data_IF_960982165493
#
_entry.id   IF_960982165493
#
_cell.length_a   1.000
_cell.length_b   1.000
_cell.length_c   1.000
_cell.angle_alpha   90.00
_cell.angle_beta   90.00
_cell.angle_gamma   90.00
#
_symmetry.space_group_name_H-M   'P 1'
#
loop_
_entity.id
_entity.type
_entity.pdbx_description
1 polymer ?
#
# COMPACT_ATOMS: atom_id res chain seq x y z
N UNK A 1 13.19 -5.42 -0.58
CA UNK A 1 11.71 -5.64 0.12
C UNK A 1 11.47 -4.29 0.98
N UNK A 2 11.99 -4.38 2.34
CA UNK A 2 11.86 -3.45 3.27
C UNK A 2 11.83 -1.82 2.49
N UNK A 3 12.74 -1.50 1.70
CA UNK A 3 12.85 -0.16 1.49
C UNK A 3 11.91 0.16 0.46
N UNK A 4 11.61 -0.42 -0.46
CA UNK A 4 10.79 0.06 -1.91
C UNK A 4 9.29 0.84 -1.26
N UNK A 5 8.65 -0.35 -0.15
CA UNK A 5 6.91 0.07 0.80
C UNK A 5 7.81 1.37 1.98
N UNK A 6 8.53 1.29 2.02
CA UNK A 6 9.09 2.65 2.90
C UNK A 6 8.88 3.84 2.40
N UNK A 7 8.40 3.70 0.89
CA UNK A 7 8.55 4.73 0.14
C UNK A 7 7.57 5.49 0.49
N UNK A 8 6.18 4.53 0.58
CA UNK A 8 4.90 4.96 0.76
C UNK A 8 4.15 5.16 1.95
N UNK A 9 4.83 4.53 2.84
CA UNK A 9 4.99 4.99 4.30
C UNK A 9 5.07 6.53 4.70
N UNK A 10 6.71 6.65 4.03
CA UNK A 10 7.22 7.90 4.43
C UNK A 10 6.24 9.13 3.94
N UNK A 11 5.63 8.83 2.43
CA UNK A 11 4.77 9.68 2.38
C UNK A 11 3.40 10.05 3.40
N UNK A 12 2.87 9.12 3.76
CA UNK A 12 1.42 9.12 4.02
C UNK A 12 2.18 10.47 5.69
N UNK A 13 3.43 9.88 5.86
CA UNK A 13 3.81 10.16 7.03
C UNK A 13 4.64 11.36 7.46
N UNK A 14 4.52 11.91 5.51
CA UNK A 14 5.05 13.41 5.60
C UNK A 14 3.55 14.40 5.44
N UNK A 15 2.51 13.69 5.31
CA UNK A 15 0.97 13.93 4.97
C UNK A 15 0.92 14.24 6.47
N UNK A 16 0.57 13.31 7.52
CA UNK A 16 0.30 13.24 8.73
C UNK A 16 1.41 13.79 9.18
N UNK A 17 2.58 14.40 9.18
CA UNK A 17 3.30 15.38 10.24
C UNK A 17 2.99 16.86 9.41
N UNK A 18 2.67 16.95 8.13
CA UNK A 18 2.39 18.17 7.76
C UNK A 18 1.01 19.13 8.26
N UNK A 19 -0.14 17.71 8.16
CA UNK A 19 -1.32 17.80 8.79
C UNK A 19 -1.18 18.43 10.45
N UNK A 20 -0.61 17.84 11.01
CA UNK A 20 -0.27 18.29 12.22
C UNK A 20 0.17 19.33 12.65
N UNK A 21 1.45 19.67 11.59
CA UNK A 21 1.82 21.49 11.75
C UNK A 21 0.76 22.23 11.49
N UNK A 22 -0.07 22.28 9.98
CA UNK A 22 -0.78 22.88 10.07
C UNK A 22 -1.95 22.92 11.20
N UNK A 23 -2.20 22.30 12.00
CA UNK A 23 -3.10 21.81 13.04
C UNK A 23 -2.83 22.48 14.03
N UNK A 24 -1.64 22.29 14.36
CA UNK A 24 -0.83 23.31 15.65
C UNK A 24 -0.52 24.51 15.29
N UNK A 25 -0.38 25.21 14.07
CA UNK A 25 -0.03 26.81 13.83
C UNK A 25 -1.62 27.57 14.10
N UNK A 26 -2.74 26.45 13.24
CA UNK A 26 -3.91 26.99 13.29
C UNK A 26 -5.02 26.92 14.84
N UNK A 27 -4.64 25.88 15.50
CA UNK A 27 -4.97 26.17 16.85
C UNK A 27 -4.09 26.71 17.97
N UNK A 28 -3.11 27.00 17.34
CA UNK A 28 -2.64 28.49 18.09
C UNK A 28 -2.93 29.70 18.27
N UNK A 29 -3.94 30.26 16.62
CA UNK A 29 -4.84 30.93 16.63
C UNK A 29 -6.07 31.08 17.44
N UNK A 30 -6.00 30.13 17.21
CA UNK A 30 -7.94 30.09 17.95
C UNK A 30 -7.74 30.35 19.30
N UNK A 31 -7.19 28.89 20.24
CA UNK A 31 -7.08 28.10 21.71
C UNK A 31 -6.20 29.44 22.46
N UNK A 32 -4.80 29.70 21.77
CA UNK A 32 -3.96 30.00 22.58
C UNK A 32 -4.67 31.28 23.28
N UNK A 33 -4.36 31.05 24.92
CA UNK A 33 -4.61 31.70 26.25
C UNK A 33 -3.42 32.29 26.68
N UNK A 34 -3.77 32.98 27.97
CA UNK A 34 -2.70 33.33 28.66
C UNK A 34 -2.35 32.18 29.85
N UNK A 35 -1.06 31.67 29.81
CA UNK A 35 -0.91 30.23 31.33
C UNK A 35 -1.42 30.68 32.42
N UNK A 36 -1.61 30.12 33.20
CA UNK A 36 -1.64 30.30 34.74
C UNK A 36 -0.84 30.86 34.84
N UNK A 37 -0.37 32.07 35.60
CA UNK A 37 0.87 32.16 36.30
C UNK A 37 0.52 31.02 37.71
N UNK A 38 1.48 30.69 38.09
CA UNK A 38 1.62 29.96 39.51
C UNK A 38 1.20 31.02 40.59
N UNK A 39 1.92 31.74 40.56
CA UNK A 39 1.94 33.47 40.98
C UNK A 39 0.88 33.67 41.82
N UNK A 40 -0.42 33.64 40.96
CA UNK A 40 -1.60 34.33 41.48
C UNK A 40 -2.47 33.28 42.24
N UNK A 41 -1.80 32.29 42.76
CA UNK A 41 -2.59 31.73 43.48
C UNK A 41 -1.95 31.59 44.75
N UNK A 42 -0.55 32.19 45.08
CA UNK A 42 0.13 32.12 46.03
C UNK A 42 -0.24 32.59 47.48
N UNK A 43 -0.28 32.08 48.26
CA UNK A 43 -1.05 32.73 49.89
C UNK A 43 -0.66 33.71 50.03
N UNK A 44 -1.35 34.82 50.60
CA UNK A 44 -1.71 36.09 51.15
C UNK A 44 -0.56 36.04 52.00
N UNK A 45 -0.16 37.12 52.94
CA UNK A 45 0.54 37.65 53.39
C UNK A 45 -0.35 37.35 55.18
N UNK A 46 -1.96 37.55 55.47
CA UNK A 46 -2.83 37.31 55.87
C UNK A 46 -3.23 35.86 56.48
N UNK A 47 -2.59 34.79 55.29
CA UNK A 47 -2.97 33.39 55.45
C UNK A 47 -4.29 33.07 54.39
N UNK A 48 -4.92 33.87 54.00
CA UNK A 48 -6.13 33.95 53.31
C UNK A 48 -5.42 33.21 51.66
N UNK A 49 -6.59 32.81 51.08
CA UNK A 49 -6.55 32.29 49.34
C UNK A 49 -6.55 33.86 48.70
N UNK A 50 -6.43 34.06 47.80
CA UNK A 50 -6.41 35.20 46.50
C UNK A 50 -7.61 34.72 46.46
N UNK A 51 -8.98 35.57 45.55
CA UNK A 51 -10.05 35.83 45.50
C UNK A 51 -10.16 34.97 43.73
N UNK A 52 -8.86 35.23 42.90
CA UNK A 52 -8.69 34.38 41.66
C UNK A 52 -8.48 32.96 42.08
N UNK A 53 -8.28 32.31 43.22
CA UNK A 53 -7.92 30.66 43.50
C UNK A 53 -8.22 30.55 45.04
N UNK A 54 -9.80 30.36 45.40
CA UNK A 54 -9.91 30.46 46.82
C UNK A 54 -10.25 28.83 47.18
N UNK A 55 -9.74 27.92 46.53
CA UNK A 55 -10.32 26.56 47.35
C UNK A 55 -8.69 25.94 47.80
N UNK A 56 -9.43 25.34 49.42
CA UNK A 56 -8.81 24.86 49.95
C UNK A 56 -8.47 23.56 50.42
N UNK A 57 -8.13 22.69 49.95
CA UNK A 57 -8.40 21.10 50.51
C UNK A 57 -8.21 20.83 51.92
N UNK A 58 -7.19 21.39 52.52
CA UNK A 58 -6.58 21.37 53.85
C UNK A 58 -6.00 22.37 54.62
N UNK A 59 -6.15 22.73 55.70
CA UNK A 59 -5.58 23.83 56.77
C UNK A 59 -4.49 24.62 56.01
N UNK A 60 -3.72 23.17 56.06
CA UNK A 60 -1.87 22.93 55.59
C UNK A 60 -1.87 22.93 54.09
N UNK A 61 -2.57 23.36 53.27
CA UNK A 61 -2.59 23.13 51.66
C UNK A 61 -2.34 23.92 51.39
N UNK A 62 -1.36 24.36 50.15
CA UNK A 62 -1.20 25.64 49.05
C UNK A 62 -2.98 25.34 48.40
N UNK A 63 -3.43 27.01 48.38
CA UNK A 63 -4.17 27.10 47.20
C UNK A 63 -4.50 26.30 46.15
N UNK A 64 -5.72 26.49 45.84
CA UNK A 64 -6.69 25.76 44.28
C UNK A 64 -7.01 26.43 43.48
N UNK A 65 -7.43 26.43 42.42
CA UNK A 65 -8.26 26.99 42.00
C UNK A 65 -9.25 26.14 41.58
N UNK A 66 -10.68 26.28 41.79
CA UNK A 66 -12.08 25.87 42.24
C UNK A 66 -12.20 25.36 40.62
N UNK A 67 -13.00 23.89 40.24
CA UNK A 67 -13.32 24.18 38.81
C UNK A 67 -13.57 25.55 37.92
N UNK A 68 -14.60 25.81 38.50
CA UNK A 68 -15.03 27.23 37.71
C UNK A 68 -13.90 28.62 37.61
N UNK A 69 -13.15 28.68 38.44
CA UNK A 69 -11.97 29.50 38.52
C UNK A 69 -10.82 29.08 37.32
N UNK A 70 -10.88 27.92 36.83
CA UNK A 70 -9.83 27.31 36.13
C UNK A 70 -10.72 27.31 34.53
N UNK A 71 -11.47 27.19 34.48
CA UNK A 71 -12.29 27.70 33.17
C UNK A 71 -11.83 29.04 33.09
N UNK A 72 -12.18 30.59 33.86
CA UNK A 72 -11.81 31.84 33.40
C UNK A 72 -10.18 31.95 33.42
N UNK A 73 -8.91 31.55 33.71
CA UNK A 73 -8.17 31.32 33.63
C UNK A 73 -7.14 30.76 32.64
N UNK A 74 -8.11 30.60 31.42
CA UNK A 74 -6.97 29.42 30.54
C UNK A 74 -7.14 27.97 30.86
N UNK A 75 -7.86 27.31 30.21
CA UNK A 75 -8.39 25.54 31.08
C UNK A 75 -7.78 24.92 30.57
N UNK A 76 -6.38 24.93 29.47
CA UNK A 76 -5.45 24.25 28.83
C UNK A 76 -4.27 23.60 30.28
N UNK A 77 -3.87 22.52 30.50
CA UNK A 77 -2.80 22.36 31.10
C UNK A 77 -1.45 22.78 30.39
N UNK A 78 -0.47 22.55 31.21
CA UNK A 78 0.78 23.76 31.40
C UNK A 78 1.78 22.60 29.66
N UNK A 79 1.15 21.70 29.80
CA UNK A 79 2.02 20.54 28.83
C UNK A 79 1.30 20.09 27.88
N UNK A 80 -0.27 20.30 27.67
CA UNK A 80 -1.27 20.34 26.62
C UNK A 80 -1.60 21.53 26.12
N UNK A 81 -0.97 22.23 25.49
CA UNK A 81 -1.95 23.30 25.66
C UNK A 81 -1.83 24.08 24.13
N UNK A 82 -2.35 25.21 23.49
CA UNK A 82 -2.12 26.01 22.67
C UNK A 82 -1.33 27.30 22.41
N UNK A 83 -0.56 27.33 23.75
CA UNK A 83 0.05 28.53 23.86
C UNK A 83 1.08 28.28 23.19
N UNK A 84 1.96 27.73 23.40
CA UNK A 84 3.25 27.50 22.23
C UNK A 84 2.98 26.29 20.69
N UNK A 85 3.85 26.35 20.00
CA UNK A 85 3.81 25.41 18.98
C UNK A 85 4.34 24.24 19.24
N UNK A 86 5.07 23.65 20.08
CA UNK A 86 5.90 22.36 20.88
C UNK A 86 4.54 22.07 21.83
N UNK A 87 4.18 22.51 22.67
CA UNK A 87 2.63 21.93 23.22
C UNK A 87 1.22 21.87 22.60
N UNK A 88 1.06 22.61 21.56
CA UNK A 88 -0.08 22.60 20.42
C UNK A 88 0.14 21.43 19.31
N UNK A 89 1.40 20.77 19.17
CA UNK A 89 2.33 19.14 18.79
C UNK A 89 1.96 18.57 19.27
N UNK A 90 2.28 18.74 20.64
CA UNK A 90 2.06 17.49 21.82
C UNK A 90 0.94 17.32 21.65
N UNK A 91 -0.01 18.03 22.46
CA UNK A 91 -1.32 18.46 22.42
C UNK A 91 -2.37 17.05 21.17
N UNK A 92 -1.67 17.79 20.03
CA UNK A 92 -2.56 17.24 18.57
C UNK A 92 -2.15 15.68 18.45
N UNK A 93 -0.95 15.36 18.68
CA UNK A 93 -0.22 14.22 19.20
C UNK A 93 -1.31 12.99 19.87
N UNK A 94 -1.34 13.58 21.13
CA UNK A 94 -2.43 12.73 22.11
C UNK A 94 -3.69 12.98 21.93
N UNK A 95 -4.83 13.93 20.86
CA UNK A 95 -5.69 13.90 20.31
C UNK A 95 -5.87 12.74 19.07
N UNK A 96 -4.56 12.54 18.68
CA UNK A 96 -4.49 11.54 17.30
C UNK A 96 -4.42 10.11 17.79
N UNK A 97 -4.06 9.71 18.82
CA UNK A 97 -3.75 8.65 19.70
C UNK A 97 -5.55 8.16 20.65
N UNK A 98 -6.00 9.20 20.24
CA UNK A 98 -7.32 9.03 21.08
C UNK A 98 -7.33 9.15 22.55
N UNK A 99 -6.62 9.19 22.92
CA UNK A 99 -6.36 10.15 24.67
C UNK A 99 -6.83 10.69 24.95
N UNK A 100 -7.81 11.04 25.72
CA UNK A 100 -8.09 12.33 26.35
C UNK A 100 -8.53 13.19 25.46
N UNK A 101 -9.63 12.84 24.09
CA UNK A 101 -9.28 14.34 23.05
C UNK A 101 -10.42 15.00 23.79
N UNK A 102 -11.90 14.26 23.91
CA UNK A 102 -13.00 14.75 23.83
C UNK A 102 -12.61 16.00 25.04
N UNK A 103 -12.24 16.10 26.34
CA UNK A 103 -11.96 16.95 27.28
C UNK A 103 -10.89 17.69 26.95
N UNK A 104 -10.12 17.68 25.69
CA UNK A 104 -9.01 18.61 25.25
C UNK A 104 -9.96 19.67 24.33
N UNK A 105 -10.93 18.94 23.55
CA UNK A 105 -12.31 19.57 22.18
C UNK A 105 -13.01 20.56 23.58
N UNK A 106 -13.82 19.60 24.15
CA UNK A 106 -14.22 20.88 25.75
C UNK A 106 -13.24 21.82 26.25
N UNK A 107 -12.31 21.85 26.37
CA UNK A 107 -11.72 22.88 26.70
C UNK A 107 -11.44 24.07 25.47
N UNK A 108 -11.10 23.31 24.39
CA UNK A 108 -11.19 24.40 23.56
C UNK A 108 -12.30 25.02 23.07
N UNK A 109 -13.79 24.00 23.05
CA UNK A 109 -14.92 24.96 22.55
C UNK A 109 -15.12 26.02 24.07
N UNK A 110 -14.73 26.46 25.39
CA UNK A 110 -15.14 26.85 26.29
C UNK A 110 -14.32 28.19 26.25
N UNK A 111 -12.60 27.55 25.29
CA UNK A 111 -11.75 29.35 25.16
C UNK A 111 -12.56 29.99 24.12
N UNK A 112 -12.48 29.64 23.36
CA UNK A 112 -13.77 30.41 22.06
C UNK A 112 -15.08 30.62 22.75
N UNK A 113 -15.22 32.21 21.84
CA UNK A 113 -16.83 32.81 22.65
C UNK A 113 -17.46 32.24 22.33
N UNK A 114 -17.71 31.05 21.32
CA UNK A 114 -18.79 30.42 21.14
C UNK A 114 -18.38 28.91 21.09
N UNK A 115 -19.42 28.24 21.04
CA UNK A 115 -18.90 26.43 21.10
C UNK A 115 -17.93 25.63 19.93
N UNK A 116 -18.55 26.80 18.67
CA UNK A 116 -18.70 26.05 16.85
C UNK A 116 -16.99 26.11 16.97
N UNK A 117 -16.18 26.86 17.07
CA UNK A 117 -14.98 26.87 16.31
C UNK A 117 -13.61 25.41 16.98
N UNK A 118 -14.21 25.25 18.64
CA UNK A 118 -13.67 24.19 19.29
C UNK A 118 -14.00 22.91 18.79
N UNK A 119 -15.16 22.93 18.54
CA UNK A 119 -16.27 21.58 18.35
C UNK A 119 -15.65 21.30 16.68
N UNK A 120 -15.58 21.94 15.37
CA UNK A 120 -15.19 22.20 14.54
C UNK A 120 -14.12 21.36 14.31
N UNK A 121 -13.20 22.29 14.69
CA UNK A 121 -11.11 21.61 14.46
C UNK A 121 -11.29 20.74 15.05
N UNK A 122 -11.68 20.15 16.20
CA UNK A 122 -11.34 18.83 17.09
C UNK A 122 -12.30 17.62 16.59
N UNK A 123 -13.15 17.97 16.01
CA UNK A 123 -14.29 16.68 15.25
C UNK A 123 -13.27 16.47 13.63
N UNK A 124 -13.00 17.60 12.73
CA UNK A 124 -12.76 17.57 11.44
C UNK A 124 -11.05 17.27 12.12
N UNK A 125 -10.53 17.30 12.82
CA UNK A 125 -8.80 16.85 12.65
C UNK A 125 -8.89 15.67 13.30
N UNK A 126 -9.60 15.24 14.33
CA UNK A 126 -9.71 13.59 14.50
C UNK A 126 -10.16 12.68 13.69
N UNK A 127 -11.37 13.32 13.00
CA UNK A 127 -11.57 12.47 11.60
C UNK A 127 -10.23 12.22 10.60
N UNK A 128 -9.95 13.64 10.36
CA UNK A 128 -8.64 13.39 9.28
C UNK A 128 -8.02 12.45 9.49
N UNK A 129 -7.15 12.82 11.00
CA UNK A 129 -5.73 12.49 11.51
C UNK A 129 -6.20 10.69 11.71
N UNK A 130 -7.42 10.51 11.89
CA UNK A 130 -7.83 8.81 12.22
C UNK A 130 -7.78 8.23 10.65
N UNK A 131 -8.25 9.18 9.54
CA UNK A 131 -7.91 8.12 8.19
C UNK A 131 -7.08 8.52 7.85
N UNK A 132 -6.16 9.18 8.18
CA UNK A 132 -4.76 9.22 7.88
C UNK A 132 -3.90 7.73 8.99
N UNK A 133 -4.11 7.35 9.57
CA UNK A 133 -3.73 6.95 10.69
C UNK A 133 -4.03 5.10 10.27
N UNK A 134 -5.00 4.93 9.70
CA UNK A 134 -5.86 3.76 9.06
C UNK A 134 -4.95 3.62 7.87
N UNK A 135 -5.05 4.89 7.03
CA UNK A 135 -4.13 4.49 5.38
C UNK A 135 -2.78 4.09 5.60
N UNK A 136 -1.76 4.21 7.00
CA UNK A 136 -0.64 4.04 7.14
C UNK A 136 -0.62 2.30 7.53
N UNK A 137 -1.52 2.22 8.82
CA UNK A 137 -1.95 0.54 9.03
C UNK A 137 -2.34 -0.47 8.22
N UNK A 138 -3.21 0.06 7.06
CA UNK A 138 -3.96 -0.48 5.90
C UNK A 138 -2.31 -0.41 4.82
N UNK A 139 -1.61 0.35 4.63
CA UNK A 139 -0.42 0.36 3.57
C UNK A 139 0.63 -0.85 4.37
N UNK A 140 1.05 -0.94 5.77
CA UNK A 140 1.48 -1.76 6.24
C UNK A 140 0.85 -2.80 6.20
N UNK A 141 -0.09 -3.38 6.50
CA UNK A 141 -0.60 -4.54 6.25
C UNK A 141 -0.70 -5.02 4.72
N UNK A 142 -1.21 -4.40 3.64
CA UNK A 142 -0.62 -4.88 2.26
C UNK A 142 0.36 -5.11 2.10
N UNK A 143 1.21 -4.41 2.39
CA UNK A 143 2.79 -4.78 2.20
C UNK A 143 3.27 -6.14 2.75
N UNK A 144 2.63 -6.38 4.04
CA UNK A 144 2.97 -7.55 4.79
C UNK A 144 2.45 -8.88 3.13
N UNK A 145 1.67 -8.73 2.75
CA UNK A 145 0.55 -9.56 1.84
C UNK A 145 1.22 -9.25 0.36
N UNK A 146 2.15 -8.03 0.19
CA UNK A 146 2.41 -8.25 -1.40
C UNK A 146 3.21 -8.50 -1.55
N UNK A 147 3.04 -9.61 -2.80
CA UNK A 147 4.08 -10.48 -3.23
C UNK A 147 5.05 -9.07 -3.83
N UNK A 148 6.69 -10.23 -4.14
CA UNK A 148 7.66 -9.18 -4.30
C UNK A 148 7.79 -9.60 -6.15
N UNK A 149 8.64 -8.54 -6.43
CA UNK A 149 8.27 -8.48 -8.02
C UNK A 149 9.01 -9.65 -8.32
N UNK A 150 9.81 -10.20 -7.86
CA UNK A 150 10.33 -11.65 -8.52
C UNK A 150 9.72 -12.55 -7.94
N UNK A 151 8.61 -12.77 -7.30
CA UNK A 151 7.49 -13.83 -7.26
C UNK A 151 6.51 -13.87 -8.16
N UNK A 152 6.14 -12.56 -8.05
CA UNK A 152 5.38 -11.81 -9.46
C UNK A 152 5.62 -12.76 -10.78
N UNK A 153 7.21 -12.16 -11.01
CA UNK A 153 7.45 -12.61 -12.49
C UNK A 153 7.48 -14.14 -12.28
N UNK A 154 8.16 -14.45 -11.38
CA UNK A 154 8.05 -16.52 -11.30
C UNK A 154 6.73 -16.88 -11.45
N UNK A 155 5.66 -16.36 -10.94
CA UNK A 155 4.23 -16.48 -11.10
C UNK A 155 3.56 -16.42 -12.24
N UNK A 156 4.04 -15.24 -13.21
CA UNK A 156 3.58 -14.99 -14.45
C UNK A 156 4.30 -16.23 -15.68
N UNK A 157 5.86 -16.20 -14.72
CA UNK A 157 6.61 -17.11 -15.80
C UNK A 157 6.00 -18.75 -15.53
N UNK A 158 5.60 -19.26 -14.70
CA UNK A 158 4.58 -20.39 -14.47
C UNK A 158 3.62 -20.24 -15.04
N UNK A 159 2.53 -19.35 -14.81
CA UNK A 159 1.11 -19.09 -15.83
C UNK A 159 1.91 -19.19 -17.38
N UNK A 160 2.32 -18.82 -18.02
CA UNK A 160 2.68 -19.13 -19.32
C UNK A 160 3.15 -20.42 -19.82
N UNK A 161 4.01 -20.87 -18.86
CA UNK A 161 4.93 -22.58 -19.09
C UNK A 161 3.53 -23.19 -19.08
N UNK A 162 2.51 -23.58 -18.17
CA UNK A 162 1.35 -24.35 -18.02
C UNK A 162 0.45 -23.98 -19.40
N UNK A 163 -0.10 -22.81 -19.82
CA UNK A 163 -0.56 -22.37 -20.98
C UNK A 163 -0.09 -23.15 -22.24
N UNK A 164 1.58 -22.72 -21.93
CA UNK A 164 1.83 -23.39 -23.71
C UNK A 164 2.37 -25.21 -23.83
N UNK A 165 2.03 -25.81 -22.31
CA UNK A 165 1.81 -27.38 -22.40
C UNK A 165 0.38 -27.70 -22.63
N UNK A 166 -0.50 -26.93 -22.06
CA UNK A 166 -1.63 -27.50 -22.53
C UNK A 166 -2.22 -27.11 -23.75
N UNK A 167 -1.54 -26.36 -24.33
CA UNK A 167 -1.40 -25.83 -26.04
C UNK A 167 -0.62 -27.30 -26.62
N UNK A 168 0.68 -27.41 -26.61
CA UNK A 168 1.13 -28.74 -26.82
C UNK A 168 0.82 -29.89 -27.35
N UNK A 169 0.22 -30.70 -25.35
CA UNK A 169 -0.79 -31.62 -25.33
C UNK A 169 -2.11 -31.65 -26.04
N UNK A 170 -2.97 -30.28 -26.43
CA UNK A 170 -3.56 -30.31 -27.37
C UNK A 170 -3.48 -30.64 -28.85
N UNK A 171 -2.43 -30.18 -29.19
CA UNK A 171 -2.17 -30.18 -30.67
C UNK A 171 -1.73 -31.77 -30.50
N UNK A 172 -0.87 -32.53 -29.67
CA UNK A 172 -0.27 -33.84 -29.43
C UNK A 172 -1.60 -35.09 -29.89
N UNK A 173 -2.87 -34.72 -29.02
CA UNK A 173 -3.92 -34.95 -29.25
C UNK A 173 -4.89 -35.88 -30.81
N UNK A 174 -4.41 -34.12 -31.40
CA UNK A 174 -4.81 -33.83 -32.65
C UNK A 174 -4.14 -34.83 -33.87
N UNK A 175 -2.86 -34.94 -33.13
CA UNK A 175 -1.46 -35.42 -34.26
C UNK A 175 -1.87 -36.62 -34.51
N UNK A 176 -2.37 -37.25 -32.92
CA UNK A 176 -2.64 -38.68 -32.89
C UNK A 176 -3.83 -39.45 -33.81
N UNK A 177 -4.81 -38.43 -33.58
CA UNK A 177 -6.25 -39.03 -33.89
C UNK A 177 -5.81 -38.85 -35.48
N UNK A 178 -5.54 -37.75 -36.06
CA UNK A 178 -4.55 -37.62 -37.77
C UNK A 178 -3.69 -38.90 -38.29
N UNK A 179 -2.78 -39.23 -37.18
CA UNK A 179 -2.13 -40.54 -37.48
C UNK A 179 -3.03 -41.93 -37.75
N UNK A 180 -4.14 -41.77 -36.69
CA UNK A 180 -4.90 -42.84 -36.95
C UNK A 180 -5.51 -43.13 -37.61
N UNK A 181 -6.11 -41.71 -38.27
CA UNK A 181 -7.33 -41.94 -39.99
C UNK A 181 -5.85 -42.21 -41.01
N UNK A 182 -4.58 -41.49 -41.29
CA UNK A 182 -3.89 -42.28 -42.07
C UNK A 182 -3.29 -43.24 -42.24
N UNK A 183 -3.73 -44.50 -40.80
CA UNK A 183 -3.18 -45.80 -40.75
C UNK A 183 -4.91 -46.63 -41.35
N UNK A 184 -6.03 -45.96 -40.80
CA UNK A 184 -7.21 -46.57 -41.66
C UNK A 184 -7.36 -46.59 -42.84
N UNK A 185 -6.58 -45.47 -43.30
CA UNK A 185 -6.92 -44.74 -45.22
C UNK A 185 -6.21 -45.55 -46.00
N UNK A 186 -4.99 -46.36 -45.05
CA UNK A 186 -4.18 -47.50 -45.98
C UNK A 186 -3.25 -46.51 -46.54
N UNK A 187 -3.00 -45.53 -45.99
CA UNK A 187 -1.54 -44.84 -46.09
C UNK A 187 -0.30 -44.72 -45.28
N UNK A 188 0.95 -44.21 -45.85
CA UNK A 188 1.84 -44.59 -44.71
C UNK A 188 2.21 -43.52 -43.80
N UNK A 189 2.58 -43.32 -42.81
CA UNK A 189 2.53 -42.78 -41.38
C UNK A 189 3.61 -42.29 -41.78
N UNK A 190 3.77 -40.65 -41.69
CA UNK A 190 4.83 -40.14 -41.47
C UNK A 190 5.63 -39.75 -40.21
N UNK A 191 6.72 -40.13 -39.22
CA UNK A 191 7.49 -40.31 -38.05
C UNK A 191 7.69 -38.55 -37.37
N UNK A 192 7.02 -38.25 -36.87
CA UNK A 192 6.63 -36.60 -35.98
C UNK A 192 7.55 -37.13 -34.68
N UNK A 193 8.52 -36.99 -34.70
CA UNK A 193 8.93 -37.13 -33.12
C UNK A 193 9.53 -35.61 -32.47
N UNK A 194 8.51 -35.39 -31.35
CA UNK A 194 8.04 -34.40 -30.93
C UNK A 194 8.97 -34.77 -29.58
N UNK A 195 9.68 -33.50 -29.23
CA UNK A 195 10.77 -33.72 -28.20
C UNK A 195 9.75 -32.92 -26.87
N UNK A 196 9.04 -33.30 -26.29
CA UNK A 196 8.36 -32.54 -25.02
C UNK A 196 9.66 -31.81 -23.77
N UNK A 197 10.17 -32.94 -23.26
CA UNK A 197 11.40 -32.75 -22.52
C UNK A 197 12.49 -31.79 -23.36
N UNK A 198 12.96 -31.50 -24.45
CA UNK A 198 14.04 -30.45 -24.87
C UNK A 198 13.03 -29.07 -25.30
N UNK A 199 12.07 -29.18 -25.48
CA UNK A 199 11.36 -27.81 -25.45
C UNK A 199 10.57 -27.00 -24.00
N UNK A 200 10.13 -28.25 -23.42
CA UNK A 200 10.31 -27.45 -21.52
C UNK A 200 11.45 -27.19 -20.86
N UNK A 201 12.57 -27.79 -21.58
CA UNK A 201 14.10 -27.43 -21.15
C UNK A 201 14.94 -25.75 -22.03
N UNK A 202 13.77 -25.39 -23.04
CA UNK A 202 13.88 -23.97 -24.05
C UNK A 202 14.85 -24.28 -24.55
N UNK A 203 15.31 -25.62 -25.37
CA UNK A 203 16.09 -26.08 -26.23
C UNK A 203 14.91 -25.52 -27.50
N UNK A 204 15.71 -24.39 -28.53
CA UNK A 204 15.81 -23.86 -29.67
C UNK A 204 15.52 -25.17 -30.65
N UNK A 205 16.38 -26.19 -30.55
CA UNK A 205 16.25 -27.45 -31.37
C UNK A 205 14.93 -28.22 -31.20
N UNK A 206 14.11 -28.48 -30.28
CA UNK A 206 13.34 -29.07 -30.26
C UNK A 206 12.27 -29.20 -31.01
N UNK A 207 11.80 -28.27 -31.99
CA UNK A 207 10.75 -27.99 -33.25
C UNK A 207 11.65 -27.99 -34.33
N UNK A 208 11.08 -29.26 -35.08
CA UNK A 208 12.20 -29.56 -36.81
C UNK A 208 10.98 -28.43 -37.14
N UNK A 209 11.84 -27.91 -38.57
CA UNK A 209 10.71 -27.26 -39.33
C UNK A 209 9.39 -28.07 -40.47
N UNK A 210 9.38 -29.39 -40.13
CA UNK A 210 8.32 -29.91 -40.74
C UNK A 210 7.19 -29.78 -39.26
N UNK A 211 7.30 -29.81 -38.29
CA UNK A 211 6.82 -29.34 -37.08
C UNK A 211 6.13 -27.81 -37.34
N UNK A 212 6.91 -26.97 -36.95
CA UNK A 212 6.73 -25.52 -37.37
C UNK A 212 5.82 -25.87 -38.66
N UNK A 213 5.90 -26.11 -39.46
CA UNK A 213 4.89 -26.01 -40.57
C UNK A 213 3.50 -26.49 -40.02
N UNK A 214 3.69 -27.50 -39.12
CA UNK A 214 2.31 -28.53 -39.33
C UNK A 214 1.63 -27.99 -37.82
N UNK A 215 2.53 -27.34 -37.19
CA UNK A 215 1.34 -26.75 -36.20
C UNK A 215 1.29 -24.76 -36.68
N UNK A 216 1.15 -24.54 -37.86
CA UNK A 216 0.85 -23.46 -38.66
C UNK A 216 -0.21 -23.81 -40.04
N UNK A 217 -0.63 -24.92 -40.06
CA UNK A 217 -1.70 -25.17 -41.01
C UNK A 217 -2.81 -24.84 -40.48
N UNK A 218 -3.66 -23.70 -40.91
CA UNK A 218 -4.84 -23.38 -40.99
C UNK A 218 -5.99 -24.51 -40.43
N UNK A 219 -5.93 -26.14 -40.91
CA UNK A 219 -6.95 -27.00 -40.50
C UNK A 219 -6.77 -27.51 -39.33
N UNK A 220 -5.96 -26.62 -38.46
CA UNK A 220 -5.67 -26.58 -37.01
C UNK A 220 -6.35 -25.55 -36.36
N UNK A 221 -7.23 -24.42 -37.41
CA UNK A 221 -8.02 -23.38 -36.61
C UNK A 221 -9.58 -23.66 -36.83
N UNK A 222 -9.91 -25.53 -36.65
CA UNK A 222 -11.11 -25.48 -36.71
C UNK A 222 -12.18 -25.72 -35.09
N UNK A 223 -12.39 -24.16 -34.79
CA UNK A 223 -13.14 -24.24 -33.59
C UNK A 223 -12.61 -24.34 -32.06
N UNK A 224 -12.26 -22.60 -32.23
CA UNK A 224 -12.23 -22.21 -30.92
C UNK A 224 -13.62 -22.33 -29.99
N UNK A 225 -13.67 -23.76 -29.85
CA UNK A 225 -14.84 -23.96 -28.93
C UNK A 225 -14.16 -23.22 -27.72
N UNK A 226 -15.68 -22.08 -27.15
CA UNK A 226 -14.91 -21.41 -25.92
C UNK A 226 -14.91 -22.31 -25.07
N UNK A 227 -13.08 -22.27 -24.53
CA UNK A 227 -12.98 -23.04 -23.44
C UNK A 227 -13.38 -21.95 -22.50
N UNK A 228 -14.19 -21.90 -21.57
CA UNK A 228 -14.67 -21.82 -20.02
C UNK A 228 -13.28 -22.24 -19.46
N UNK A 229 -12.31 -21.45 -19.31
CA UNK A 229 -11.70 -20.97 -18.45
C UNK A 229 -11.95 -20.38 -17.10
N UNK A 230 -12.20 -21.65 -16.06
CA UNK A 230 -12.39 -20.67 -14.61
C UNK A 230 -11.61 -20.03 -14.72
N UNK A 231 -12.31 -19.10 -14.66
CA UNK A 231 -11.43 -17.88 -13.85
C UNK A 231 -10.62 -18.30 -12.45
N UNK A 232 -9.25 -18.71 -12.79
CA UNK A 232 -8.27 -18.27 -10.88
C UNK A 232 -8.86 -16.98 -10.41
N UNK A 233 -9.75 -16.93 -10.16
CA UNK A 233 -10.57 -15.96 -8.83
C UNK A 233 -9.60 -16.16 -7.87
N UNK A 234 -8.34 -16.74 -7.69
CA UNK A 234 -8.05 -16.02 -6.58
C UNK A 234 -7.24 -14.46 -6.65
N UNK A 235 -8.33 -13.71 -5.94
CA UNK A 235 -8.16 -12.52 -6.19
C UNK A 235 -6.71 -11.78 -5.82
N UNK A 236 -6.07 -10.82 -6.45
CA UNK A 236 -5.16 -10.04 -6.38
C UNK A 236 -4.21 -9.99 -7.78
N UNK A 237 -4.59 -8.98 -8.59
CA UNK A 237 -3.42 -8.38 -9.31
C UNK A 237 -2.17 -8.64 -9.91
N UNK A 238 -1.75 -9.84 -11.34
CA UNK A 238 -0.96 -9.60 -11.58
C UNK A 238 -1.33 -8.88 -13.00
N UNK A 239 -0.25 -7.74 -12.96
CA UNK A 239 -0.35 -6.98 -13.83
C UNK A 239 -0.42 -7.81 -15.33
N UNK A 240 -0.80 -7.22 -16.44
CA UNK A 240 -0.55 -7.75 -18.10
C UNK A 240 0.87 -7.28 -18.33
N UNK A 241 1.29 -8.97 -18.83
CA UNK A 241 2.72 -8.90 -19.10
C UNK A 241 3.09 -7.57 -19.86
N UNK A 242 4.22 -6.72 -19.45
CA UNK A 242 4.65 -5.90 -20.56
C UNK A 242 4.94 -6.00 -22.01
N UNK A 243 4.57 -5.65 -22.73
CA UNK A 243 4.70 -5.88 -23.76
C UNK A 243 6.38 -6.42 -24.74
N UNK A 244 7.20 -5.47 -23.72
CA UNK A 244 8.46 -5.45 -24.28
C UNK A 244 9.50 -5.84 -23.30
N UNK A 245 9.65 -7.08 -22.19
CA UNK A 245 10.75 -7.48 -22.13
C UNK A 245 10.36 -9.19 -23.02
N UNK A 246 10.84 -8.90 -24.09
CA UNK A 246 10.65 -10.30 -24.83
C UNK A 246 12.06 -11.35 -23.83
N UNK A 247 10.93 -12.56 -23.80
CA UNK A 247 11.61 -13.67 -23.15
C UNK A 247 13.59 -13.68 -22.87
N UNK A 248 14.21 -14.09 -22.31
CA UNK A 248 15.98 -14.09 -22.28
C UNK A 248 16.20 -14.77 -23.43
N UNK A 249 16.57 -14.09 -24.44
CA UNK A 249 17.28 -14.47 -25.46
C UNK A 249 18.13 -15.72 -25.30
N UNK A 250 17.95 -16.49 -26.02
CA UNK A 250 19.36 -17.39 -25.72
C UNK A 250 19.96 -17.11 -26.42
N UNK A 251 21.38 -17.61 -25.41
CA UNK A 251 22.87 -16.75 -25.69
C UNK A 251 22.59 -17.40 -26.67
N UNK A 252 23.67 -16.20 -27.38
CA UNK A 252 23.91 -16.44 -29.00
C UNK A 252 25.10 -17.67 -29.02
N UNK A 253 25.39 -18.54 -29.72
CA UNK A 253 25.67 -19.74 -30.15
C UNK A 253 26.40 -19.45 -31.06
N UNK A 254 27.63 -20.28 -30.80
CA UNK A 254 28.62 -20.13 -32.20
C UNK A 254 27.84 -20.17 -33.33
N UNK A 255 26.75 -20.78 -33.93
CA UNK A 255 25.90 -21.08 -34.78
C UNK A 255 25.21 -19.61 -35.32
N UNK A 256 25.06 -18.73 -34.43
CA UNK A 256 24.39 -17.60 -35.03
C UNK A 256 25.49 -16.45 -35.32
N UNK A 257 26.51 -16.61 -34.59
CA UNK A 257 27.80 -15.75 -35.21
C UNK A 257 28.28 -16.61 -36.61
N UNK A 258 28.08 -17.53 -36.96
CA UNK A 258 28.71 -18.13 -38.32
C UNK A 258 27.73 -18.06 -39.41
N UNK A 259 26.22 -17.95 -38.81
CA UNK A 259 24.93 -16.92 -39.95
C UNK A 259 25.12 -15.90 -40.25
N UNK A 260 25.66 -15.44 -39.42
CA UNK A 260 25.57 -13.84 -39.58
C UNK A 260 26.78 -13.45 -40.26
N UNK A 261 27.98 -13.74 -40.42
CA UNK A 261 29.68 -13.88 -41.15
C UNK A 261 28.85 -14.25 -42.91
N UNK A 262 28.13 -15.23 -42.55
CA UNK A 262 28.06 -16.03 -43.72
C UNK A 262 27.10 -15.34 -44.83
N UNK A 263 26.33 -14.63 -43.86
CA UNK A 263 24.95 -14.05 -44.90
C UNK A 263 25.23 -12.29 -44.69
N UNK A 264 25.45 -11.42 -44.63
CA UNK A 264 26.61 -10.25 -44.47
C UNK A 264 25.41 -9.35 -44.74
N UNK A 265 24.36 -9.39 -44.07
CA UNK A 265 23.32 -8.60 -44.49
C UNK A 265 23.47 -7.44 -43.19
N UNK A 266 23.41 -6.02 -43.13
CA UNK A 266 23.28 -5.11 -42.57
C UNK A 266 22.15 -4.39 -42.03
N UNK A 267 21.41 -4.72 -40.72
CA UNK A 267 20.18 -4.21 -40.03
C UNK A 267 19.13 -5.40 -40.31
#
# INVERSE_FOLDING_TARGET
>A
KAFASFKAILHVLFVLVFFHVLGALLGMQIFRCDARLPDLCETLPNGDCPDTCSLRLRPDSPCVFTDDQMWDNCAFDDYRSFNTFYESLVLLLFVTTGENWVDAMQTAMRQTPTIWPGLVFFIVFYIVSFYMLFNLFIGVILQEFELTDEQKENLQVGQFRVKRIRQILKKQEILEQQQEKYRRDGKEVPQIDFNIAAFLAGDAEAITDEVAEFMDDPAFDQKEDELYDPPVDIFVCLPRPLPDKMLPTAKRNLRWWVHYIVEGRPF
#
